data_IF_204421350085
#
_entry.id   IF_204421350085
#
_cell.length_a   1.000
_cell.length_b   1.000
_cell.length_c   1.000
_cell.angle_alpha   90.00
_cell.angle_beta   90.00
_cell.angle_gamma   90.00
#
_symmetry.space_group_name_H-M   'P 1'
#
loop_
_entity.id
_entity.type
_entity.pdbx_description
1 polymer ?
#
# COMPACT_ATOMS: atom_id res chain seq x y z
N UNK A 1 -40.95 32.80 -9.39
CA UNK A 1 -38.90 32.93 -9.99
C UNK A 1 -38.96 31.15 -10.15
N UNK A 2 -38.26 30.55 -10.86
CA UNK A 2 -38.01 29.04 -10.49
C UNK A 2 -37.34 29.08 -9.44
N UNK A 3 -37.21 27.97 -8.59
CA UNK A 3 -35.86 27.57 -7.33
C UNK A 3 -34.34 27.82 -8.05
N UNK A 4 -33.50 28.46 -7.64
CA UNK A 4 -32.64 28.80 -7.64
C UNK A 4 -31.31 27.40 -7.66
N UNK A 5 -31.24 26.30 -8.91
CA UNK A 5 -30.52 24.98 -8.92
C UNK A 5 -28.81 25.28 -8.40
N UNK A 6 -28.70 24.79 -7.92
CA UNK A 6 -26.79 24.58 -7.32
C UNK A 6 -26.33 22.79 -8.15
N UNK A 7 -25.61 23.18 -9.08
CA UNK A 7 -24.66 22.15 -9.85
C UNK A 7 -23.90 21.85 -9.73
N UNK A 8 -22.95 20.91 -9.57
CA UNK A 8 -21.84 20.06 -9.36
C UNK A 8 -20.67 20.77 -10.45
N UNK A 9 -19.50 20.91 -9.41
CA UNK A 9 -18.48 21.30 -10.36
C UNK A 9 -17.64 20.21 -10.97
N UNK A 10 -17.98 19.01 -10.33
CA UNK A 10 -17.07 18.18 -10.78
C UNK A 10 -17.78 16.66 -11.63
N UNK A 11 -19.11 17.10 -11.96
CA UNK A 11 -19.96 15.97 -12.94
C UNK A 11 -21.06 17.30 -12.96
N UNK A 12 -22.22 16.55 -14.17
CA UNK A 12 -23.22 17.00 -14.66
C UNK A 12 -24.63 16.87 -13.50
N UNK A 13 -24.57 16.85 -12.41
CA UNK A 13 -25.35 16.53 -11.73
C UNK A 13 -25.90 18.17 -11.34
N UNK A 14 -27.64 17.83 -10.93
CA UNK A 14 -28.02 19.31 -10.81
C UNK A 14 -28.69 18.92 -9.41
N UNK A 15 -29.09 19.88 -8.85
CA UNK A 15 -29.72 19.65 -7.20
C UNK A 15 -30.57 20.56 -6.83
N UNK A 16 -31.74 20.68 -6.43
CA UNK A 16 -32.51 22.08 -5.81
C UNK A 16 -32.33 22.26 -4.72
N UNK A 17 -31.56 22.05 -3.53
CA UNK A 17 -30.69 21.87 -2.32
C UNK A 17 -29.27 22.36 -2.11
N UNK A 18 -28.77 23.02 -1.84
CA UNK A 18 -27.47 23.21 -1.53
C UNK A 18 -27.07 21.93 -0.36
N UNK A 19 -27.88 21.43 0.46
CA UNK A 19 -27.39 20.25 1.21
C UNK A 19 -27.13 18.83 0.31
N UNK A 20 -27.79 18.65 -0.32
CA UNK A 20 -28.21 17.26 -1.12
C UNK A 20 -26.66 17.29 -2.35
N UNK A 21 -26.43 18.84 -3.06
CA UNK A 21 -24.99 19.25 -3.64
C UNK A 21 -23.87 18.66 -2.54
N UNK A 22 -23.88 19.26 -1.48
CA UNK A 22 -22.60 18.99 -0.79
C UNK A 22 -22.78 17.71 0.04
N UNK A 23 -23.34 16.84 0.09
CA UNK A 23 -23.84 15.25 0.40
C UNK A 23 -23.26 14.27 -0.88
N UNK A 24 -23.75 14.93 -2.36
CA UNK A 24 -23.66 14.19 -3.19
C UNK A 24 -22.04 14.19 -3.46
N UNK A 25 -21.27 15.23 -3.15
CA UNK A 25 -19.68 16.15 -3.28
C UNK A 25 -19.16 14.93 -2.57
N UNK A 26 -19.34 15.16 -1.23
CA UNK A 26 -18.54 14.25 -0.19
C UNK A 26 -18.48 12.59 -0.26
N UNK A 27 -19.48 12.34 -0.92
CA UNK A 27 -19.70 10.88 -1.24
C UNK A 27 -19.20 10.46 -2.47
N UNK A 28 -19.27 10.75 -3.37
CA UNK A 28 -19.06 10.90 -5.14
C UNK A 28 -17.61 11.47 -5.50
N UNK A 29 -16.80 12.54 -4.99
CA UNK A 29 -16.09 13.69 -5.05
C UNK A 29 -15.15 13.88 -4.15
N UNK A 30 -14.83 12.90 -3.31
CA UNK A 30 -14.23 12.55 -2.17
C UNK A 30 -12.71 13.13 -2.74
N UNK A 31 -12.05 12.56 -3.33
CA UNK A 31 -10.62 12.78 -3.72
C UNK A 31 -10.59 14.32 -4.26
N UNK A 32 -11.56 15.10 -4.83
CA UNK A 32 -11.25 16.38 -5.47
C UNK A 32 -11.98 17.47 -4.02
N UNK A 33 -12.54 17.06 -3.21
CA UNK A 33 -12.82 17.97 -2.02
C UNK A 33 -11.45 18.19 -1.33
N UNK A 34 -10.42 17.30 -1.41
CA UNK A 34 -9.18 16.96 -0.67
C UNK A 34 -8.53 18.09 -1.09
N UNK A 35 -8.69 18.71 -2.39
CA UNK A 35 -8.24 19.74 -2.85
C UNK A 35 -8.97 21.05 -3.00
N UNK A 36 -10.05 21.62 -2.10
CA UNK A 36 -10.59 22.55 -1.66
C UNK A 36 -10.36 22.59 -0.42
N UNK A 37 -9.96 21.46 0.69
CA UNK A 37 -10.11 21.64 1.89
C UNK A 37 -8.52 22.13 2.27
N UNK A 38 -7.70 22.64 2.03
CA UNK A 38 -6.39 23.30 2.22
C UNK A 38 -6.89 24.67 2.85
N UNK A 39 -7.23 24.47 4.57
CA UNK A 39 -7.49 25.04 5.19
C UNK A 39 -6.80 24.69 6.88
N UNK A 40 -5.42 24.67 6.89
CA UNK A 40 -5.00 23.79 7.72
C UNK A 40 -4.74 24.67 9.21
N UNK A 41 -5.63 26.15 8.83
CA UNK A 41 -5.18 27.27 10.22
C UNK A 41 -7.00 28.10 9.40
N UNK A 42 -7.16 28.44 10.57
CA UNK A 42 -8.14 29.92 10.66
C UNK A 42 -6.94 30.91 10.26
N UNK A 43 -7.30 32.12 9.59
CA UNK A 43 -6.60 33.35 9.30
C UNK A 43 -6.31 34.00 10.36
N UNK A 44 -5.29 34.94 10.76
CA UNK A 44 -5.09 35.29 12.15
C UNK A 44 -6.24 36.55 12.43
N UNK A 45 -6.77 37.19 11.37
CA UNK A 45 -8.49 37.87 11.88
C UNK A 45 -9.68 37.01 12.44
N UNK A 46 -9.99 36.11 11.78
CA UNK A 46 -10.89 34.82 12.44
C UNK A 46 -10.69 34.39 13.57
N UNK A 47 -9.07 34.00 13.81
CA UNK A 47 -8.87 34.37 15.05
C UNK A 47 -8.78 34.63 16.19
N UNK A 48 -8.33 35.63 16.19
CA UNK A 48 -8.80 37.33 16.92
C UNK A 48 -10.28 37.38 17.51
N UNK A 49 -11.26 37.05 16.33
CA UNK A 49 -12.46 36.90 16.31
C UNK A 49 -13.23 35.76 16.58
N UNK A 50 -12.58 34.79 17.46
CA UNK A 50 -13.25 33.08 17.46
C UNK A 50 -14.57 33.27 16.42
N UNK A 51 -14.40 33.56 14.92
CA UNK A 51 -15.04 33.22 14.10
C UNK A 51 -15.00 32.35 13.35
N UNK A 52 -15.82 31.32 12.73
CA UNK A 52 -15.33 30.33 12.06
C UNK A 52 -14.97 30.65 10.53
N UNK A 53 -13.45 30.15 10.27
CA UNK A 53 -12.93 30.44 8.74
C UNK A 53 -13.08 29.56 7.92
N UNK A 54 -13.94 29.97 6.75
CA UNK A 54 -13.76 28.70 5.75
C UNK A 54 -12.39 28.79 4.74
N UNK A 55 -11.45 29.28 5.20
CA UNK A 55 -10.57 28.70 4.73
C UNK A 55 -9.43 29.22 3.05
N UNK A 56 -10.58 29.74 2.55
CA UNK A 56 -10.14 30.43 1.06
C UNK A 56 -8.96 31.66 1.49
N UNK A 57 -8.29 32.14 0.76
CA UNK A 57 -7.58 33.12 1.01
C UNK A 57 -7.81 34.26 -0.04
N UNK A 58 -8.56 35.13 -0.29
CA UNK A 58 -9.34 35.66 0.95
C UNK A 58 -10.05 34.67 1.83
N UNK A 59 -10.60 34.90 2.88
CA UNK A 59 -11.60 34.03 3.57
C UNK A 59 -12.65 34.56 3.13
N UNK A 60 -14.31 34.04 2.93
CA UNK A 60 -15.27 34.97 2.87
C UNK A 60 -15.75 36.06 3.91
N UNK A 61 -15.29 35.72 5.18
CA UNK A 61 -15.79 36.67 6.31
C UNK A 61 -14.94 37.65 6.11
N UNK A 62 -13.47 37.86 5.30
CA UNK A 62 -12.39 38.99 5.57
C UNK A 62 -13.01 39.51 4.47
N UNK A 63 -13.11 38.96 3.40
CA UNK A 63 -13.83 39.63 1.84
C UNK A 63 -15.10 40.49 2.47
N UNK A 64 -16.18 39.86 2.49
CA UNK A 64 -17.39 40.81 2.89
C UNK A 64 -17.18 41.78 3.98
N UNK A 65 -16.12 41.84 4.83
CA UNK A 65 -16.27 42.72 5.66
C UNK A 65 -14.76 43.81 5.26
N UNK A 66 -14.31 43.64 3.95
CA UNK A 66 -13.03 44.28 3.93
C UNK A 66 -11.62 44.54 4.34
N UNK A 67 -11.28 43.31 5.37
CA UNK A 67 -10.45 43.07 5.99
C UNK A 67 -9.62 42.44 5.29
N UNK A 68 -8.44 42.61 5.80
CA UNK A 68 -6.73 41.87 5.19
C UNK A 68 -6.72 40.73 5.40
N UNK A 69 -6.86 39.43 4.65
CA UNK A 69 -6.91 38.43 5.05
C UNK A 69 -5.57 37.90 5.22
N UNK A 70 -4.92 37.30 6.11
CA UNK A 70 -3.15 36.66 6.55
C UNK A 70 -3.57 35.32 7.48
N UNK A 71 -2.63 34.79 6.82
CA UNK A 71 -2.23 33.40 7.78
C UNK A 71 -1.04 33.33 8.48
N UNK A 72 -1.10 33.16 9.45
CA UNK A 72 0.55 33.36 10.52
C UNK A 72 1.00 31.61 10.13
N UNK A 73 1.67 31.71 9.15
CA UNK A 73 2.78 30.46 8.92
C UNK A 73 3.93 30.89 10.12
N UNK A 74 3.52 30.01 11.34
CA UNK A 74 4.88 29.48 12.04
C UNK A 74 6.26 29.99 11.65
N UNK A 75 7.05 30.42 12.15
CA UNK A 75 8.68 30.57 11.38
C UNK A 75 9.10 31.93 11.31
N UNK A 76 9.48 32.64 12.38
CA UNK A 76 9.79 34.09 12.54
C UNK A 76 10.49 34.72 11.76
N UNK A 77 10.75 35.63 11.49
CA UNK A 77 11.69 36.67 11.02
C UNK A 77 11.62 38.12 12.08
N UNK A 78 12.33 37.83 13.10
CA UNK A 78 13.29 39.06 13.47
C UNK A 78 14.81 39.50 13.46
N UNK A 79 15.19 40.25 12.89
CA UNK A 79 16.84 40.51 12.84
C UNK A 79 17.76 40.76 14.04
N UNK A 80 18.69 40.51 14.57
CA UNK A 80 19.84 41.14 14.98
C UNK A 80 21.10 40.31 13.99
N UNK A 81 22.07 41.12 14.16
CA UNK A 81 23.28 41.23 13.60
C UNK A 81 24.35 40.65 14.19
N UNK A 82 25.18 39.55 13.04
CA UNK A 82 26.85 38.85 13.09
C UNK A 82 27.28 38.16 12.55
N UNK A 83 28.22 38.88 11.41
CA UNK A 83 29.23 38.26 10.60
C UNK A 83 29.41 36.70 10.27
N UNK A 84 29.96 36.64 9.06
CA UNK A 84 29.64 35.22 8.30
C UNK A 84 31.18 34.61 8.52
N UNK A 85 31.15 33.07 8.81
CA UNK A 85 31.93 31.81 8.55
C UNK A 85 31.46 30.76 7.94
N UNK A 86 32.55 29.67 7.86
CA UNK A 86 31.87 29.32 6.40
C UNK A 86 30.80 28.27 5.60
N UNK A 87 30.47 27.95 4.62
CA UNK A 87 29.65 26.89 4.51
C UNK A 87 29.97 25.64 4.69
N UNK A 88 29.39 24.75 5.94
CA UNK A 88 29.03 23.52 5.84
C UNK A 88 27.62 23.10 5.21
N UNK A 89 28.13 22.30 4.18
CA UNK A 89 27.49 21.44 3.37
C UNK A 89 25.80 21.16 4.16
N UNK A 90 24.92 22.07 4.07
CA UNK A 90 23.73 21.22 4.30
C UNK A 90 23.54 20.10 3.83
N UNK A 91 23.54 19.41 4.92
CA UNK A 91 22.86 17.85 4.92
C UNK A 91 21.19 17.86 5.01
N UNK A 92 20.84 17.71 3.52
CA UNK A 92 19.18 17.53 4.05
C UNK A 92 18.74 16.10 4.67
N UNK A 93 18.83 16.08 5.78
CA UNK A 93 18.15 15.18 6.61
C UNK A 93 16.93 14.79 6.15
N UNK A 94 17.06 13.41 5.35
CA UNK A 94 15.91 12.36 4.69
C UNK A 94 14.94 11.93 5.84
N UNK A 95 13.85 12.61 6.49
CA UNK A 95 12.74 12.34 7.22
C UNK A 95 11.90 11.28 6.74
N UNK A 96 12.63 9.98 7.02
CA UNK A 96 11.65 8.84 6.58
C UNK A 96 10.57 8.69 7.25
N UNK A 97 10.16 9.51 8.34
CA UNK A 97 8.77 9.81 9.27
C UNK A 97 7.60 10.14 9.07
N UNK A 98 7.51 11.05 8.30
CA UNK A 98 6.88 11.56 7.49
C UNK A 98 6.51 11.26 6.18
N UNK A 99 5.48 10.15 6.02
CA UNK A 99 4.45 9.76 4.87
C UNK A 99 3.54 10.20 4.27
N UNK A 100 3.84 11.63 4.54
CA UNK A 100 3.01 12.69 3.29
C UNK A 100 3.83 13.46 2.66
N UNK A 101 5.37 13.43 3.02
CA UNK A 101 5.94 14.38 1.98
C UNK A 101 6.05 13.70 0.07
N UNK A 102 6.22 14.79 -0.38
CA UNK A 102 5.86 14.88 -1.91
C UNK A 102 6.88 13.65 -2.44
N UNK A 103 8.24 13.50 -1.10
CA UNK A 103 9.53 12.88 -2.06
C UNK A 103 9.28 11.22 -1.83
N UNK A 104 8.23 10.61 -1.11
CA UNK A 104 7.43 9.70 -0.75
C UNK A 104 7.19 9.01 -2.32
N UNK A 105 6.82 9.35 -3.35
CA UNK A 105 6.36 9.13 -4.28
C UNK A 105 7.44 8.31 -5.21
N UNK A 106 8.96 9.53 -5.16
CA UNK A 106 9.89 8.60 -6.20
C UNK A 106 10.30 7.76 -5.38
N UNK A 107 10.12 7.36 -3.96
CA UNK A 107 10.79 6.64 -3.12
C UNK A 107 9.93 4.83 -3.40
N UNK A 108 8.78 5.17 -3.88
CA UNK A 108 7.65 3.96 -4.24
C UNK A 108 7.36 4.16 -5.64
N UNK A 109 8.17 4.75 -6.55
CA UNK A 109 8.99 4.54 -7.88
C UNK A 109 9.66 3.89 -7.96
N UNK A 110 10.42 4.37 -7.19
CA UNK A 110 12.04 3.52 -7.18
C UNK A 110 11.73 2.08 -6.77
N UNK A 111 10.83 2.04 -6.00
CA UNK A 111 10.83 0.29 -5.52
C UNK A 111 9.77 -0.63 -6.92
N UNK A 112 9.19 0.30 -6.76
CA UNK A 112 8.39 -0.54 -8.01
C UNK A 112 9.27 -0.70 -9.82
N UNK A 113 9.78 0.20 -9.94
CA UNK A 113 11.01 0.12 -11.28
C UNK A 113 11.95 -0.93 -10.87
N UNK A 114 13.05 -0.69 -9.55
CA UNK A 114 14.03 -1.67 -9.79
C UNK A 114 14.17 -2.65 -8.51
N UNK A 115 12.77 -3.05 -7.61
CA UNK A 115 12.58 -3.91 -6.54
C UNK A 115 11.78 -5.26 -7.16
N UNK A 116 10.60 -4.52 -7.32
CA UNK A 116 8.90 -4.85 -7.68
C UNK A 116 9.50 -6.41 -9.21
N UNK A 117 10.51 -6.10 -9.52
CA UNK A 117 10.88 -7.13 -10.71
C UNK A 117 10.98 -8.43 -10.34
N UNK A 118 11.93 -8.09 -8.93
CA UNK A 118 12.28 -9.90 -8.52
C UNK A 118 11.29 -10.10 -7.14
N UNK A 119 10.69 -9.30 -6.52
CA UNK A 119 9.69 -9.28 -5.48
C UNK A 119 7.94 -8.99 -5.56
N UNK A 120 7.82 -9.75 -6.56
CA UNK A 120 6.94 -8.69 -7.13
C UNK A 120 5.22 -9.67 -6.05
N UNK A 121 5.34 -9.32 -4.77
CA UNK A 121 4.37 -9.76 -4.13
C UNK A 121 3.36 -8.56 -3.63
N UNK A 122 3.27 -7.28 -3.84
CA UNK A 122 2.79 -6.29 -4.14
C UNK A 122 2.21 -5.86 -5.37
N UNK A 123 0.44 -5.68 -5.73
CA UNK A 123 0.12 -5.20 -6.85
C UNK A 123 0.30 -3.98 -7.42
N UNK A 124 1.28 -3.65 -8.50
CA UNK A 124 1.86 -1.95 -9.02
C UNK A 124 0.21 -1.57 -8.97
N UNK A 125 -0.97 -1.76 -9.14
CA UNK A 125 -1.94 -0.84 -10.16
C UNK A 125 -2.94 -0.59 -8.66
N UNK A 126 -2.87 -1.16 -7.77
CA UNK A 126 -3.54 -0.89 -6.37
C UNK A 126 -3.42 -0.57 -5.71
N UNK A 127 -1.46 -0.64 -5.21
CA UNK A 127 -0.75 0.13 -4.28
C UNK A 127 -0.72 1.54 -4.44
N UNK A 128 -1.48 1.96 -3.21
CA UNK A 128 -1.87 3.40 -3.34
C UNK A 128 -0.60 3.86 -2.00
N UNK A 129 0.13 4.45 -1.82
CA UNK A 129 0.65 4.85 -0.56
C UNK A 129 -0.58 5.25 0.79
N UNK A 130 -1.32 6.27 -0.25
CA UNK A 130 -2.43 6.65 0.93
C UNK A 130 -4.05 6.01 1.60
N UNK A 131 -3.60 4.66 1.06
CA UNK A 131 -4.72 4.12 1.10
C UNK A 131 -4.17 2.72 2.23
N UNK A 132 -3.02 2.25 1.74
CA UNK A 132 -2.03 1.13 2.68
C UNK A 132 -2.02 1.75 3.95
N UNK A 133 -1.49 0.26 4.58
CA UNK A 133 -1.27 0.60 6.27
C UNK A 133 -0.10 1.33 6.35
N UNK A 134 0.48 2.37 7.14
CA UNK A 134 1.43 3.16 7.10
C UNK A 134 3.22 2.39 7.58
N UNK A 135 2.58 1.16 8.37
CA UNK A 135 4.10 0.21 8.13
C UNK A 135 4.28 -0.47 6.87
N UNK A 136 2.99 -0.51 6.13
CA UNK A 136 3.64 -1.61 4.44
C UNK A 136 4.40 -0.62 3.66
N UNK A 137 3.55 0.69 3.91
CA UNK A 137 4.52 2.10 3.03
C UNK A 137 5.61 2.74 3.54
N UNK A 138 6.10 2.19 5.10
CA UNK A 138 7.86 2.33 5.23
C UNK A 138 8.58 1.21 4.78
N UNK A 139 7.69 0.31 4.51
CA UNK A 139 8.63 -0.85 4.04
C UNK A 139 9.02 -0.60 2.26
N UNK A 140 8.29 -0.31 1.70
CA UNK A 140 8.32 0.32 0.88
C UNK A 140 9.07 1.21 0.15
N UNK A 141 8.53 2.45 1.06
CA UNK A 141 9.99 3.89 1.27
C UNK A 141 11.62 3.27 1.62
N UNK A 142 11.70 2.25 2.88
CA UNK A 142 12.75 1.79 3.02
C UNK A 142 13.79 0.97 1.97
N UNK A 143 12.82 -0.03 1.01
CA UNK A 143 13.47 -0.42 -0.09
C UNK A 143 14.10 1.02 -1.00
N UNK A 144 12.66 1.86 -1.53
CA UNK A 144 12.86 2.63 -2.37
C UNK A 144 14.14 3.82 -1.89
N UNK A 145 14.28 4.39 -0.49
CA UNK A 145 15.45 4.74 -0.71
C UNK A 145 16.47 4.32 -0.79
N UNK A 146 16.73 2.90 -0.57
CA UNK A 146 17.94 2.20 -0.78
C UNK A 146 17.88 1.89 -2.26
N UNK A 147 17.33 1.51 -2.97
CA UNK A 147 16.86 1.51 -4.98
C UNK A 147 17.06 2.64 -5.42
N UNK A 148 17.64 3.98 -4.83
CA UNK A 148 17.86 5.36 -5.58
C UNK A 148 18.87 5.35 -5.28
N UNK A 149 19.66 5.81 -6.29
CA UNK A 149 21.43 5.90 -6.60
C UNK A 149 21.65 7.36 -6.99
N UNK A 150 20.50 8.13 -7.00
CA UNK A 150 21.13 9.91 -7.22
C UNK A 150 21.61 10.35 -5.67
N UNK A 151 20.75 10.07 -4.76
CA UNK A 151 20.31 10.80 -3.34
C UNK A 151 21.36 10.48 -2.56
N UNK A 152 22.23 11.61 -1.93
CA UNK A 152 23.31 11.26 -0.97
C UNK A 152 22.23 11.01 0.49
N UNK A 153 23.37 10.12 1.11
CA UNK A 153 22.41 9.65 2.56
C UNK A 153 21.36 8.48 2.46
N UNK A 154 20.90 8.49 1.10
CA UNK A 154 19.16 7.78 1.04
C UNK A 154 19.38 6.54 1.39
N UNK A 155 20.70 5.82 0.58
CA UNK A 155 21.02 4.13 1.75
C UNK A 155 20.93 4.40 2.99
N UNK A 156 21.82 4.68 3.84
CA UNK A 156 21.80 5.69 5.27
C UNK A 156 20.66 5.65 6.04
N UNK A 157 19.64 6.31 5.20
CA UNK A 157 18.37 6.58 5.40
C UNK A 157 17.49 5.60 5.87
N UNK A 158 17.32 3.98 4.65
CA UNK A 158 17.09 3.06 4.31
C UNK A 158 17.32 2.18 5.82
N UNK A 159 18.72 1.89 5.72
CA UNK A 159 19.31 1.13 6.79
C UNK A 159 18.75 1.70 7.88
N UNK A 160 18.44 3.26 8.66
CA UNK A 160 18.21 3.62 9.69
C UNK A 160 16.20 3.41 9.74
N UNK A 161 15.88 3.59 8.27
CA UNK A 161 14.14 3.45 8.99
C UNK A 161 13.90 1.72 8.88
N UNK A 162 15.21 0.84 8.40
CA UNK A 162 15.05 -0.56 9.09
C UNK A 162 15.31 -0.98 10.14
N UNK A 163 16.60 -0.35 11.08
CA UNK A 163 16.35 -0.50 12.47
C UNK A 163 15.10 0.27 13.06
N UNK A 164 14.38 0.97 12.89
CA UNK A 164 13.45 1.33 13.16
C UNK A 164 12.00 0.66 13.34
N UNK A 165 11.90 0.09 12.06
CA UNK A 165 11.12 -1.20 11.78
C UNK A 165 11.22 -2.32 12.52
N UNK A 166 12.17 -2.80 12.89
CA UNK A 166 12.60 -3.97 13.65
C UNK A 166 11.97 -3.60 15.05
N UNK A 167 12.45 -2.38 15.91
CA UNK A 167 11.74 -2.13 16.72
C UNK A 167 10.46 -2.37 17.17
N UNK A 168 9.90 -2.07 15.77
CA UNK A 168 8.65 -1.23 15.48
C UNK A 168 7.58 -3.22 15.47
N UNK A 169 8.35 -4.03 14.90
CA UNK A 169 7.70 -5.38 14.97
C UNK A 169 7.73 -6.25 16.04
N UNK A 170 9.04 -5.86 16.94
CA UNK A 170 8.90 -6.58 18.05
C UNK A 170 8.18 -5.86 19.24
N UNK A 171 7.68 -4.50 19.26
CA UNK A 171 7.05 -4.03 20.08
C UNK A 171 5.14 -4.07 19.57
N UNK A 172 5.44 -4.60 18.24
CA UNK A 172 3.85 -5.18 18.05
C UNK A 172 3.55 -6.48 18.18
N UNK A 173 4.71 -6.98 18.46
CA UNK A 173 4.45 -8.50 18.14
C UNK A 173 3.35 -9.68 18.55
N UNK A 174 2.55 -9.19 19.93
CA UNK A 174 1.20 -9.52 20.25
C UNK A 174 0.16 -9.27 19.29
N UNK A 175 0.12 -7.82 18.56
CA UNK A 175 -1.06 -7.73 17.43
C UNK A 175 -0.98 -8.71 16.49
N UNK A 176 0.71 -9.37 16.06
CA UNK A 176 0.35 -9.93 14.68
C UNK A 176 0.99 -11.67 14.03
N UNK A 177 1.39 -11.88 15.59
CA UNK A 177 1.98 -12.88 16.12
C UNK A 177 0.80 -13.59 16.85
N UNK A 178 0.07 -15.04 15.95
CA UNK A 178 -0.42 -15.55 16.78
C UNK A 178 0.20 -17.35 16.61
N UNK A 179 1.34 -17.06 16.89
CA UNK A 179 2.23 -18.52 16.80
C UNK A 179 1.80 -19.33 18.25
N UNK A 180 1.53 -18.69 18.78
CA UNK A 180 1.25 -19.23 20.29
C UNK A 180 -0.03 -19.24 20.75
N UNK A 181 -1.10 -18.96 19.80
CA UNK A 181 -2.57 -18.95 20.06
C UNK A 181 -3.13 -20.61 20.11
N UNK A 182 -3.80 -20.28 20.68
CA UNK A 182 -5.00 -22.09 20.90
C UNK A 182 -5.38 -21.63 19.37
N UNK A 183 -5.88 -23.43 18.84
CA UNK A 183 -6.48 -23.31 17.68
C UNK A 183 -8.21 -22.54 18.03
N UNK A 184 -9.02 -22.31 19.00
CA UNK A 184 -10.38 -21.89 19.23
C UNK A 184 -9.87 -20.74 19.66
N UNK A 185 -8.71 -20.10 19.21
CA UNK A 185 -8.52 -18.72 19.42
C UNK A 185 -9.23 -17.42 18.48
N UNK A 186 -10.20 -16.31 19.04
CA UNK A 186 -10.90 -15.25 18.61
C UNK A 186 -9.98 -14.58 17.45
N UNK A 187 -8.36 -14.80 18.00
CA UNK A 187 -7.67 -14.04 16.99
C UNK A 187 -7.48 -14.46 16.04
N UNK A 188 -7.36 -15.60 15.56
CA UNK A 188 -7.33 -16.35 14.16
C UNK A 188 -8.91 -16.29 13.23
N UNK A 189 -9.93 -15.93 13.85
CA UNK A 189 -11.26 -15.61 13.28
C UNK A 189 -11.00 -14.01 12.58
N UNK A 190 -10.48 -13.05 13.22
CA UNK A 190 -9.93 -12.16 12.49
C UNK A 190 -9.39 -12.09 11.14
N UNK A 191 -9.76 -10.98 10.24
CA UNK A 191 -9.12 -10.86 9.08
C UNK A 191 -7.82 -10.89 8.91
N UNK A 192 -7.23 -11.27 7.61
CA UNK A 192 -5.69 -11.68 7.63
C UNK A 192 -5.46 -10.72 8.10
N UNK A 193 -4.48 -10.01 8.63
CA UNK A 193 -3.24 -9.06 8.36
C UNK A 193 -2.37 -9.22 7.28
N UNK A 194 -2.53 -9.00 6.39
CA UNK A 194 -1.96 -9.00 5.30
C UNK A 194 -0.83 -7.65 5.23
N UNK A 195 -1.18 -6.30 4.70
CA UNK A 195 -0.51 -5.40 4.89
C UNK A 195 0.72 -5.55 5.75
N UNK A 196 0.43 -5.81 6.86
CA UNK A 196 1.47 -6.17 8.11
C UNK A 196 2.66 -7.29 8.00
N UNK A 197 1.57 -8.34 7.65
CA UNK A 197 2.37 -9.65 6.91
C UNK A 197 3.26 -9.26 5.43
N UNK A 198 2.79 -8.89 4.61
CA UNK A 198 3.93 -7.31 3.32
C UNK A 198 5.05 -6.68 4.17
N UNK A 199 4.83 -6.17 5.25
CA UNK A 199 5.35 -5.30 5.52
C UNK A 199 6.60 -6.35 6.41
N UNK A 200 6.92 -7.31 6.81
CA UNK A 200 7.31 -7.95 7.49
C UNK A 200 8.49 -8.97 6.30
N UNK A 201 7.80 -8.95 5.67
CA UNK A 201 8.08 -10.10 4.70
C UNK A 201 9.55 -8.70 3.91
N UNK A 202 8.69 -7.65 3.28
CA UNK A 202 9.84 -6.98 3.18
C UNK A 202 10.79 -6.25 3.78
N UNK A 203 10.92 -6.35 5.10
CA UNK A 203 11.67 -6.03 6.41
C UNK A 203 12.82 -7.50 5.84
N UNK A 204 12.41 -8.34 6.07
CA UNK A 204 13.44 -9.58 6.06
C UNK A 204 13.93 -9.30 4.80
N UNK A 205 13.22 -9.76 3.53
CA UNK A 205 14.25 -9.53 1.85
C UNK A 205 14.91 -8.49 2.15
N UNK A 206 15.01 -7.08 2.69
CA UNK A 206 15.87 -6.29 2.84
C UNK A 206 16.86 -6.84 3.81
N UNK A 207 16.64 -7.51 5.03
CA UNK A 207 18.13 -8.18 5.79
C UNK A 207 18.53 -9.27 4.98
N UNK A 208 18.05 -9.86 4.12
CA UNK A 208 19.00 -10.84 2.89
C UNK A 208 19.94 -9.72 2.16
N UNK A 209 19.23 -8.73 1.41
CA UNK A 209 19.81 -7.88 0.57
C UNK A 209 20.91 -7.42 1.05
N UNK A 210 21.28 -6.89 2.07
CA UNK A 210 22.56 -5.88 2.89
C UNK A 210 23.46 -7.27 3.40
N UNK A 211 22.93 -8.69 3.69
CA UNK A 211 23.67 -9.21 4.18
C UNK A 211 24.33 -10.01 2.78
N UNK A 212 24.18 -10.02 1.47
CA UNK A 212 24.42 -10.48 0.07
C UNK A 212 25.50 -9.88 -0.18
N UNK A 213 25.31 -8.24 0.18
CA UNK A 213 26.38 -7.42 -0.20
C UNK A 213 27.16 -6.69 0.67
N UNK A 214 27.23 -7.96 1.42
CA UNK A 214 28.71 -7.06 2.75
C UNK A 214 28.80 -6.17 3.12
N UNK A 215 27.77 -5.32 3.48
CA UNK A 215 27.64 -3.87 3.91
C UNK A 215 27.88 -4.25 5.33
N UNK A 216 29.48 -3.26 5.78
CA UNK A 216 29.92 -3.15 6.87
C UNK A 216 29.26 -2.92 8.33
N UNK A 217 28.31 -2.37 8.42
CA UNK A 217 27.14 -2.01 8.77
C UNK A 217 25.80 -2.75 8.92
N UNK A 218 25.61 -3.82 7.89
CA UNK A 218 24.13 -4.75 7.52
C UNK A 218 24.21 -5.06 9.27
N UNK A 219 22.78 -4.92 9.28
CA UNK A 219 22.11 -6.02 10.65
C UNK A 219 21.88 -7.46 9.86
N UNK A 220 22.18 -8.57 10.85
CA UNK A 220 22.28 -9.57 10.74
C UNK A 220 20.98 -10.07 10.23
N UNK A 221 20.92 -11.25 9.82
CA UNK A 221 19.86 -12.43 9.90
C UNK A 221 19.57 -13.14 10.93
N UNK A 222 20.63 -13.63 11.82
CA UNK A 222 21.00 -14.08 13.34
C UNK A 222 19.94 -13.58 14.03
N UNK A 223 19.41 -11.76 13.69
CA UNK A 223 18.90 -10.93 14.74
C UNK A 223 17.21 -10.94 14.82
N UNK A 224 17.12 -11.64 12.99
CA UNK A 224 16.00 -11.39 12.51
C UNK A 224 15.00 -12.69 12.57
N UNK A 225 16.04 -13.86 12.82
CA UNK A 225 15.30 -15.33 12.28
C UNK A 225 13.79 -15.26 12.98
N UNK A 226 13.82 -15.00 14.62
CA UNK A 226 12.59 -15.56 15.31
C UNK A 226 11.39 -14.45 14.27
N UNK A 227 11.85 -13.39 14.10
CA UNK A 227 10.96 -12.38 13.06
C UNK A 227 10.11 -13.54 12.43
N UNK A 228 10.77 -13.64 11.08
CA UNK A 228 10.94 -14.98 10.57
C UNK A 228 10.02 -16.06 10.79
N UNK A 229 10.45 -17.19 11.94
CA UNK A 229 9.47 -18.33 12.51
C UNK A 229 8.61 -17.62 12.84
N UNK A 230 8.22 -16.37 13.59
CA UNK A 230 7.10 -15.94 14.16
C UNK A 230 5.81 -15.89 13.30
N UNK A 231 6.33 -15.20 12.11
CA UNK A 231 5.62 -15.08 10.61
C UNK A 231 5.28 -16.03 9.94
N UNK A 232 6.28 -17.12 9.98
CA UNK A 232 6.08 -18.51 9.08
C UNK A 232 4.41 -18.87 9.99
N UNK A 233 5.07 -19.10 11.63
CA UNK A 233 4.28 -20.07 12.36
C UNK A 233 2.76 -19.66 12.11
N UNK A 234 2.84 -18.34 12.30
CA UNK A 234 1.35 -17.18 12.24
C UNK A 234 0.39 -17.70 11.09
N UNK A 235 1.53 -17.62 9.59
CA UNK A 235 0.57 -17.64 8.45
C UNK A 235 0.07 -19.09 8.65
N UNK A 236 0.92 -19.87 9.17
CA UNK A 236 0.26 -21.39 8.84
C UNK A 236 -1.08 -21.39 9.61
N UNK A 237 -1.04 -21.17 10.89
CA UNK A 237 -1.91 -20.81 12.14
C UNK A 237 -2.84 -20.59 11.51
N UNK A 238 -3.14 -19.33 10.32
CA UNK A 238 -4.00 -18.64 9.69
C UNK A 238 -4.77 -19.61 8.67
N UNK A 239 -4.10 -20.65 7.99
CA UNK A 239 -4.22 -21.40 6.75
C UNK A 239 -3.75 -20.57 5.51
N UNK A 240 -2.42 -19.57 5.69
CA UNK A 240 -2.52 -18.61 4.46
C UNK A 240 -1.72 -19.28 3.25
N UNK A 241 -0.98 -20.42 3.95
CA UNK A 241 -0.82 -21.39 2.26
C UNK A 241 -1.62 -22.15 1.95
N UNK A 242 -2.95 -22.41 2.13
CA UNK A 242 -4.08 -23.03 1.47
C UNK A 242 -4.57 -22.47 0.33
N UNK A 243 -5.01 -22.86 -0.89
CA UNK A 243 -5.95 -21.89 -1.57
C UNK A 243 -7.33 -21.94 -1.18
N UNK A 244 -8.11 -22.80 -1.25
CA UNK A 244 -9.47 -22.70 -0.39
C UNK A 244 -9.58 -21.61 0.44
N UNK A 245 -7.93 -21.60 1.52
CA UNK A 245 -8.49 -20.71 2.54
C UNK A 245 -8.56 -19.14 2.29
N UNK A 246 -7.73 -19.00 1.05
CA UNK A 246 -7.18 -17.91 0.13
C UNK A 246 -8.78 -17.46 -0.72
N UNK A 247 -9.03 -18.46 -1.36
CA UNK A 247 -10.51 -18.18 -1.73
C UNK A 247 -11.51 -17.99 -1.19
N UNK A 248 -11.47 -18.73 0.00
CA UNK A 248 -13.09 -18.41 1.00
C UNK A 248 -13.01 -16.79 1.17
N UNK A 249 -11.68 -16.89 2.01
CA UNK A 249 -11.24 -15.35 2.75
C UNK A 249 -11.65 -14.13 2.18
N UNK A 250 -11.52 -14.24 0.63
CA UNK A 250 -11.40 -13.18 -0.40
C UNK A 250 -13.02 -13.08 -0.90
N UNK A 251 -13.28 -14.39 -1.11
CA UNK A 251 -15.00 -14.56 -1.54
C UNK A 251 -16.03 -13.66 -0.68
N UNK A 252 -15.56 -13.64 0.63
CA UNK A 252 -16.53 -13.31 1.97
C UNK A 252 -16.89 -11.74 1.62
N UNK A 253 -15.43 -11.22 1.31
CA UNK A 253 -15.36 -9.58 1.16
C UNK A 253 -15.79 -9.30 -0.17
N UNK A 254 -16.04 -9.81 -0.96
CA UNK A 254 -16.34 -9.34 -2.59
C UNK A 254 -18.33 -9.39 -2.57
N UNK A 255 -18.94 -9.21 -2.08
CA UNK A 255 -20.18 -9.32 -1.72
C UNK A 255 -20.72 -7.97 -2.09
N UNK A 256 -20.30 -6.85 -2.70
CA UNK A 256 -20.60 -5.95 -3.56
C UNK A 256 -20.67 -6.07 -4.95
N UNK A 257 -21.66 -5.36 -5.00
CA UNK A 257 -21.82 -6.06 -6.82
C UNK A 257 -21.15 -5.53 -8.04
N UNK A 258 -20.01 -3.89 -7.78
CA UNK A 258 -19.47 -3.85 -8.98
C UNK A 258 -17.72 -3.46 -8.49
N UNK A 259 -16.94 -3.76 -9.42
CA UNK A 259 -15.13 -4.36 -9.04
C UNK A 259 -14.99 -5.40 -7.29
N UNK A 260 -15.86 -6.34 -7.90
CA UNK A 260 -15.88 -7.52 -6.71
C UNK A 260 -14.33 -8.55 -7.26
N UNK A 261 -14.54 -8.60 -8.46
CA UNK A 261 -13.85 -9.30 -9.36
C UNK A 261 -12.06 -9.25 -9.73
N UNK A 262 -11.68 -8.21 -9.99
CA UNK A 262 -10.82 -8.12 -10.24
C UNK A 262 -9.74 -7.57 -9.45
N UNK A 263 -10.77 -7.28 -7.75
CA UNK A 263 -10.00 -7.24 -6.52
C UNK A 263 -9.96 -8.36 -5.60
N UNK A 264 -10.36 -9.32 -5.77
CA UNK A 264 -10.60 -11.00 -5.58
C UNK A 264 -9.26 -11.68 -5.98
N UNK A 265 -9.51 -11.57 -7.26
CA UNK A 265 -8.31 -12.38 -7.89
C UNK A 265 -6.90 -11.70 -7.65
N UNK A 266 -6.93 -10.36 -7.73
CA UNK A 266 -5.25 -9.32 -7.31
C UNK A 266 -5.17 -10.25 -6.02
N UNK A 267 -6.23 -9.91 -4.71
CA UNK A 267 -6.09 -10.69 -3.71
C UNK A 267 -5.52 -12.29 -3.25
N UNK A 268 -5.90 -12.87 -4.06
CA UNK A 268 -5.61 -14.24 -4.53
C UNK A 268 -4.44 -14.27 -4.47
N UNK A 269 -3.69 -13.54 -5.92
CA UNK A 269 -2.84 -13.71 -6.90
C UNK A 269 -1.49 -13.25 -5.44
N UNK A 270 -1.84 -11.92 -5.21
CA UNK A 270 -0.78 -11.36 -4.10
C UNK A 270 -0.42 -12.17 -2.77
N UNK A 271 -2.06 -13.16 -2.38
CA UNK A 271 -1.61 -13.93 -1.43
C UNK A 271 -0.21 -15.16 -1.48
N UNK A 272 -0.48 -15.75 -3.07
CA UNK A 272 0.27 -16.71 -3.34
C UNK A 272 1.80 -15.85 -3.88
N UNK A 273 1.49 -14.98 -4.35
CA UNK A 273 2.69 -14.01 -4.52
C UNK A 273 3.36 -14.39 -3.08
N UNK A 274 3.16 -13.68 -2.29
CA UNK A 274 3.61 -13.57 -1.34
C UNK A 274 4.02 -14.79 -0.11
N UNK A 275 3.65 -16.07 -0.44
CA UNK A 275 3.42 -17.23 0.02
C UNK A 275 5.12 -17.48 -0.23
N UNK A 276 4.52 -17.46 -2.03
CA UNK A 276 6.17 -18.22 -2.85
C UNK A 276 7.72 -17.43 -2.13
N UNK A 277 7.16 -15.70 -2.06
CA UNK A 277 8.22 -15.26 -1.72
C UNK A 277 8.87 -15.36 -0.32
N UNK A 278 7.69 -15.39 0.77
CA UNK A 278 8.49 -16.22 2.44
C UNK A 278 8.81 -17.45 2.28
N UNK A 279 8.52 -18.57 1.16
CA UNK A 279 9.16 -19.80 1.71
C UNK A 279 10.63 -19.43 0.37
N UNK A 280 10.85 -18.39 -0.60
CA UNK A 280 12.23 -18.06 -1.07
C UNK A 280 13.23 -17.35 0.15
N UNK A 281 12.62 -16.41 1.14
CA UNK A 281 13.52 -16.08 2.10
C UNK A 281 13.62 -17.19 3.27
N UNK A 282 12.81 -17.84 3.17
CA UNK A 282 12.77 -18.75 4.22
C UNK A 282 14.14 -20.09 3.64
N UNK A 283 14.42 -20.26 2.44
CA UNK A 283 15.28 -21.28 2.06
C UNK A 283 16.81 -20.39 1.94
N UNK A 284 16.66 -19.06 2.04
CA UNK A 284 17.44 -18.24 2.42
C UNK A 284 18.13 -18.32 3.70
N UNK A 285 17.18 -18.36 4.76
CA UNK A 285 17.99 -18.48 6.24
C UNK A 285 18.48 -19.86 6.59
N UNK A 286 17.43 -20.69 5.82
CA UNK A 286 17.91 -22.07 5.75
C UNK A 286 19.11 -22.51 5.64
N UNK A 287 19.25 -22.12 4.46
CA UNK A 287 20.59 -22.02 3.65
C UNK A 287 22.28 -21.30 4.35
N UNK A 288 21.94 -20.24 5.41
CA UNK A 288 23.07 -19.38 5.68
C UNK A 288 23.05 -20.62 7.39
N UNK A 289 22.04 -21.30 7.12
CA UNK A 289 22.75 -21.92 9.06
C UNK A 289 21.79 -21.38 9.95
N UNK A 290 21.31 -20.43 9.91
CA UNK A 290 20.58 -19.29 10.88
C UNK A 290 19.48 -20.09 11.99
N UNK A 291 18.97 -20.63 11.18
CA UNK A 291 17.78 -21.75 11.57
C UNK A 291 17.50 -22.68 12.77
N UNK A 292 17.41 -22.73 13.57
CA UNK A 292 17.41 -23.79 14.36
C UNK A 292 17.03 -25.05 13.73
N UNK A 293 17.72 -26.44 13.99
CA UNK A 293 17.38 -27.58 13.49
C UNK A 293 15.98 -28.12 13.83
N UNK A 294 15.37 -28.10 14.89
CA UNK A 294 14.18 -28.70 15.23
C UNK A 294 13.09 -27.52 14.24
N UNK A 295 13.54 -26.32 13.84
CA UNK A 295 12.46 -25.29 13.48
C UNK A 295 12.58 -25.40 11.82
N UNK A 296 13.79 -26.06 11.12
CA UNK A 296 14.10 -25.85 9.59
C UNK A 296 13.37 -26.70 8.61
N UNK A 297 12.12 -27.71 9.05
CA UNK A 297 10.99 -28.17 8.74
C UNK A 297 10.07 -27.47 8.54
N UNK A 298 9.88 -26.17 9.52
CA UNK A 298 8.82 -25.52 9.77
C UNK A 298 8.13 -25.08 7.96
N UNK A 299 8.99 -24.94 6.94
CA UNK A 299 7.81 -24.80 5.90
C UNK A 299 8.97 -25.23 4.30
N UNK A 300 8.62 -26.51 4.31
CA UNK A 300 8.73 -27.22 3.16
C UNK A 300 7.83 -27.04 1.84
N UNK A 301 8.07 -27.40 0.97
CA UNK A 301 7.70 -27.11 0.06
C UNK A 301 5.62 -27.44 0.02
N UNK A 302 5.58 -28.60 -0.23
CA UNK A 302 4.44 -29.46 0.39
C UNK A 302 3.31 -28.66 1.34
N UNK A 303 3.56 -27.69 2.31
CA UNK A 303 2.86 -26.73 2.81
C UNK A 303 2.41 -25.48 2.01
N UNK A 304 2.72 -25.30 0.98
CA UNK A 304 2.53 -24.55 -0.27
C UNK A 304 1.18 -25.25 -0.81
N UNK A 305 -0.08 -25.23 -0.20
CA UNK A 305 -1.34 -25.80 -0.91
C UNK A 305 -1.67 -24.93 -2.23
N UNK A 306 -1.21 -24.46 -3.09
CA UNK A 306 -1.62 -23.32 -4.09
C UNK A 306 -1.02 -23.47 -5.52
N UNK A 307 -1.59 -23.24 -6.63
CA UNK A 307 -1.09 -23.45 -7.82
C UNK A 307 -0.12 -22.06 -7.80
N UNK A 308 1.07 -22.23 -8.79
CA UNK A 308 2.06 -21.50 -8.83
C UNK A 308 1.10 -20.06 -9.65
N UNK A 309 1.78 -19.04 -8.68
CA UNK A 309 1.32 -17.30 -9.30
C UNK A 309 0.94 -17.09 -10.54
N UNK A 310 0.12 -16.74 -11.28
CA UNK A 310 -0.04 -16.54 -12.45
C UNK A 310 0.90 -15.59 -13.22
N UNK A 311 1.59 -15.40 -14.15
CA UNK A 311 2.93 -15.26 -15.11
C UNK A 311 2.82 -13.09 -14.60
N UNK A 312 3.69 -12.80 -15.33
CA UNK A 312 3.71 -10.81 -14.71
C UNK A 312 2.90 -10.09 -15.77
N UNK A 313 2.50 -10.84 -16.93
CA UNK A 313 2.18 -10.75 -18.35
C UNK A 313 0.42 -10.49 -17.34
N UNK A 314 -0.09 -11.56 -16.66
CA UNK A 314 -1.60 -11.28 -16.01
C UNK A 314 -1.42 -10.09 -14.73
N UNK A 315 -0.23 -10.55 -14.06
CA UNK A 315 -0.54 -9.63 -12.86
C UNK A 315 -0.34 -8.15 -13.05
N UNK A 316 0.12 -7.63 -14.11
CA UNK A 316 0.56 -6.01 -14.57
C UNK A 316 -0.86 -5.76 -14.84
N UNK A 317 -1.95 -6.31 -15.06
CA UNK A 317 -3.11 -5.50 -15.25
C UNK A 317 -3.33 -4.37 -14.56
N UNK A 318 -3.70 -3.42 -14.94
CA UNK A 318 -4.24 -2.49 -14.28
C UNK A 318 -5.58 -2.31 -14.22
N UNK A 319 -6.86 -2.74 -14.74
CA UNK A 319 -7.89 -2.47 -14.51
C UNK A 319 -8.49 -3.80 -15.03
N UNK A 320 -9.61 -4.16 -14.63
CA UNK A 320 -10.42 -5.25 -14.90
C UNK A 320 -10.59 -5.47 -16.40
N UNK A 321 -10.86 -4.43 -17.12
CA UNK A 321 -11.17 -4.70 -18.18
C UNK A 321 -9.24 -4.87 -19.56
N UNK A 322 -8.21 -4.42 -18.54
CA UNK A 322 -6.99 -5.03 -18.82
C UNK A 322 -6.77 -6.33 -18.40
N UNK A 323 -7.23 -7.13 -17.32
CA UNK A 323 -6.94 -8.46 -17.20
C UNK A 323 -8.10 -9.27 -17.99
N UNK A 324 -8.88 -8.55 -18.04
CA UNK A 324 -9.90 -9.74 -19.31
C UNK A 324 -9.45 -9.84 -20.53
N UNK A 325 -8.76 -9.02 -21.28
CA UNK A 325 -8.01 -8.80 -22.26
C UNK A 325 -6.82 -9.32 -22.26
N UNK A 326 -5.99 -9.39 -21.04
CA UNK A 326 -4.90 -10.34 -21.35
C UNK A 326 -5.14 -11.95 -20.89
N UNK A 327 -6.52 -12.23 -20.17
CA UNK A 327 -6.56 -13.50 -20.48
C UNK A 327 -7.44 -13.82 -21.65
N UNK A 328 -8.28 -12.88 -22.14
CA UNK A 328 -8.20 -13.43 -23.30
C UNK A 328 -7.06 -13.65 -24.62
N UNK A 329 -5.96 -12.89 -24.75
CA UNK A 329 -4.86 -13.22 -25.37
C UNK A 329 -4.46 -14.77 -24.82
N UNK A 330 -4.24 -14.43 -23.28
CA UNK A 330 -3.29 -15.76 -23.41
C UNK A 330 -4.19 -17.27 -23.39
N UNK A 331 -5.46 -17.19 -23.54
CA UNK A 331 -6.14 -18.52 -23.89
C UNK A 331 -6.07 -18.81 -25.60
N UNK A 332 -6.05 -17.34 -26.40
CA UNK A 332 -5.25 -17.69 -27.65
C UNK A 332 -4.19 -18.12 -28.35
N UNK A 333 -3.23 -18.32 -27.04
CA UNK A 333 -2.05 -18.46 -27.51
C UNK A 333 -1.83 -20.00 -27.27
N UNK A 334 -2.79 -20.41 -26.47
CA UNK A 334 -2.96 -21.71 -26.47
C UNK A 334 -2.70 -22.51 -25.04
N UNK A 335 -2.44 -21.13 -23.88
CA UNK A 335 -2.26 -21.02 -22.13
C UNK A 335 -3.13 -21.40 -21.88
N UNK A 336 -3.30 -22.30 -20.80
CA UNK A 336 -4.16 -22.69 -19.84
C UNK A 336 -4.00 -21.83 -18.78
N UNK A 337 -4.36 -20.69 -18.51
CA UNK A 337 -4.53 -20.42 -17.48
C UNK A 337 -5.36 -21.10 -16.22
N UNK A 338 -4.87 -20.66 -14.77
CA UNK A 338 -5.32 -22.30 -14.15
C UNK A 338 -6.85 -22.56 -14.18
N UNK A 339 -7.46 -23.68 -14.46
CA UNK A 339 -8.85 -24.28 -14.84
C UNK A 339 -9.03 -23.78 -13.67
N UNK A 340 -8.63 -23.99 -12.43
CA UNK A 340 -9.69 -23.93 -10.83
C UNK A 340 -9.95 -22.20 -10.42
N UNK A 341 -9.02 -21.27 -11.13
CA UNK A 341 -9.48 -19.80 -11.00
C UNK A 341 -10.11 -19.07 -12.09
N UNK A 342 -10.76 -20.04 -13.09
CA UNK A 342 -11.18 -19.64 -14.07
C UNK A 342 -12.94 -20.20 -13.75
N UNK A 343 -13.14 -21.51 -13.34
CA UNK A 343 -13.86 -22.29 -12.39
C UNK A 343 -14.46 -21.14 -10.68
N UNK A 344 -13.08 -20.90 -10.35
CA UNK A 344 -13.96 -19.98 -9.51
C UNK A 344 -14.25 -18.65 -9.09
N UNK A 345 -13.85 -17.92 -10.36
CA UNK A 345 -14.73 -16.75 -10.76
C UNK A 345 -16.08 -16.91 -11.12
N UNK A 346 -16.12 -18.39 -11.60
CA UNK A 346 -17.67 -18.55 -11.92
C UNK A 346 -18.66 -18.09 -13.14
N UNK A 347 -19.48 -18.42 -13.46
CA UNK A 347 -20.57 -17.98 -14.67
C UNK A 347 -20.85 -16.29 -15.11
N UNK A 348 -20.27 -15.65 -13.89
CA UNK A 348 -20.51 -14.15 -13.98
C UNK A 348 -18.77 -13.93 -15.35
N UNK A 349 -18.06 -15.17 -15.25
CA UNK A 349 -17.00 -14.04 -15.86
C UNK A 349 -17.27 -14.60 -17.63
N UNK A 350 -17.90 -15.78 -17.81
CA UNK A 350 -18.07 -16.29 -19.05
C UNK A 350 -19.01 -15.42 -19.83
N UNK A 351 -20.16 -14.68 -18.92
CA UNK A 351 -20.97 -14.03 -19.00
C UNK A 351 -20.57 -12.36 -19.33
N UNK A 352 -19.34 -12.32 -18.42
CA UNK A 352 -18.98 -10.67 -18.58
C UNK A 352 -17.64 -10.97 -19.96
N UNK A 353 -17.27 -11.67 -19.57
CA UNK A 353 -16.14 -12.09 -20.84
C UNK A 353 -17.19 -11.92 -22.21
N UNK A 354 -18.22 -12.78 -22.56
CA UNK A 354 -19.10 -12.77 -23.61
C UNK A 354 -20.01 -10.96 -23.95
N UNK A 355 -20.54 -10.50 -22.88
CA UNK A 355 -20.85 -9.29 -22.87
C UNK A 355 -19.63 -8.37 -23.45
N UNK A 356 -18.83 -8.71 -22.87
CA UNK A 356 -17.48 -7.37 -23.35
C UNK A 356 -16.98 -7.90 -25.03
N UNK A 357 -17.19 -9.09 -25.14
CA UNK A 357 -16.69 -9.41 -26.29
C UNK A 357 -17.52 -9.14 -27.81
N UNK A 358 -19.09 -8.93 -26.86
CA UNK A 358 -20.28 -8.57 -28.15
C UNK A 358 -19.95 -7.34 -27.74
N UNK A 359 -20.17 -6.35 -26.86
CA UNK A 359 -19.62 -4.73 -27.02
C UNK A 359 -18.99 -4.70 -28.04
N UNK A 360 -18.30 -4.89 -28.00
CA UNK A 360 -16.97 -4.78 -28.76
C UNK A 360 -17.25 -5.11 -30.51
N UNK A 361 -17.36 -6.07 -30.49
CA UNK A 361 -17.79 -6.70 -32.38
C UNK A 361 -19.55 -5.61 -32.58
N UNK A 362 -19.90 -5.10 -31.31
CA UNK A 362 -21.16 -3.98 -31.92
C UNK A 362 -20.65 -2.61 -32.04
N UNK A 363 -19.10 -2.54 -31.79
CA UNK A 363 -18.57 -1.25 -31.57
C UNK A 363 -17.53 -1.15 -33.11
N UNK A 364 -17.60 -1.74 -33.70
CA UNK A 364 -16.85 -1.99 -35.08
C UNK A 364 -17.61 -2.22 -36.21
#
# INVERSE_FOLDING_TARGET
MPPAKFSCPHCECEYTRRDSLRRHIKLHHRDKDLKRLRALAACVNCKARKTKCEGSAPCDFCLERGLQCKYDNGGGSGADQAQPEPATSSQTTIDCTNLWSPEIDQYVEAYFARFHPTWSFLHKATFSPRRELPFLVQAVVMIGLWATTQQSGAREAAIKLHEKMRVSIREQQKKWDVSGCKDDDPQLQEAWPIGTSQAILLFLVFTTMLETRQEAAAPSTQNDRDILIALVKSCRKRGMFSHENMITQFRSVGARPYHATLCAWVSVEEMKRFAAALYQVWRLYEQSGVLPEDEAELLEDEHLQFPMPDGEFLWDADSEADLLRRIGEEKSRGARPCEKEMQWLGTSWDDILTDYIRQREAAT
#
